data_IF_883343001958
#
_entry.id   IF_883343001958
#
_cell.length_a   1.000
_cell.length_b   1.000
_cell.length_c   1.000
_cell.angle_alpha   90.00
_cell.angle_beta   90.00
_cell.angle_gamma   90.00
#
_symmetry.space_group_name_H-M   'P 1'
#
loop_
_entity.id
_entity.type
_entity.pdbx_description
1 polymer ?
#
# COMPACT_ATOMS: atom_id res chain seq x y z
N UNK A 1 5.55 -37.86 -43.06
CA UNK A 1 4.25 -37.44 -44.13
C UNK A 1 3.05 -36.87 -43.18
N UNK A 2 3.38 -35.52 -42.81
CA UNK A 2 2.08 -34.87 -43.81
C UNK A 2 1.14 -35.02 -43.78
N UNK A 3 -0.18 -34.45 -43.45
CA UNK A 3 -0.55 -32.64 -42.66
C UNK A 3 -1.74 -32.71 -43.31
N UNK A 4 -2.22 -31.56 -42.43
CA UNK A 4 -3.43 -30.97 -42.62
C UNK A 4 -4.53 -30.85 -41.37
N UNK A 5 -4.86 -30.22 -40.69
CA UNK A 5 -4.97 -28.87 -40.25
C UNK A 5 -6.31 -28.33 -40.03
N UNK A 6 -6.04 -27.60 -39.26
CA UNK A 6 -7.43 -26.39 -38.52
C UNK A 6 -6.69 -25.42 -37.51
N UNK A 7 -6.93 -23.89 -37.56
CA UNK A 7 -6.37 -23.17 -36.91
C UNK A 7 -7.84 -23.02 -35.54
N UNK A 8 -7.34 -22.33 -34.43
CA UNK A 8 -7.94 -21.79 -33.44
C UNK A 8 -8.41 -20.60 -34.03
N UNK A 9 -9.45 -20.47 -33.18
CA UNK A 9 -10.87 -19.39 -33.93
C UNK A 9 -10.20 -17.78 -32.92
N UNK A 10 -10.29 -16.36 -33.75
CA UNK A 10 -10.12 -15.40 -33.38
C UNK A 10 -11.48 -14.73 -33.17
N UNK A 11 -11.81 -14.24 -31.65
CA UNK A 11 -13.12 -13.66 -30.96
C UNK A 11 -12.57 -12.59 -31.09
N UNK A 12 -12.87 -11.90 -32.26
CA UNK A 12 -12.96 -10.63 -32.88
C UNK A 12 -14.52 -9.65 -31.98
N UNK A 13 -14.50 -9.38 -31.42
CA UNK A 13 -15.50 -8.07 -30.95
C UNK A 13 -15.51 -6.79 -30.81
N UNK A 14 -15.93 -6.23 -32.00
CA UNK A 14 -16.52 -4.88 -32.51
C UNK A 14 -17.48 -4.03 -32.23
N UNK A 15 -16.94 -2.83 -31.63
CA UNK A 15 -17.86 -1.79 -32.29
C UNK A 15 -19.17 -1.55 -31.31
N UNK A 16 -19.29 -0.10 -30.56
CA UNK A 16 -19.86 0.61 -30.71
C UNK A 16 -19.82 1.81 -30.34
N UNK A 17 -19.45 3.09 -30.75
CA UNK A 17 -19.67 4.30 -31.04
C UNK A 17 -21.01 4.71 -31.40
N UNK A 18 -21.73 6.31 -30.72
CA UNK A 18 -21.63 7.53 -31.40
C UNK A 18 -22.01 8.83 -30.31
N UNK A 19 -22.28 9.73 -31.24
CA UNK A 19 -22.52 10.00 -32.45
C UNK A 19 -21.89 11.95 -32.35
N UNK A 20 -21.38 11.79 -33.93
CA UNK A 20 -20.61 13.58 -34.40
C UNK A 20 -22.03 14.09 -34.46
N UNK A 21 -22.37 15.11 -34.38
CA UNK A 21 -23.51 16.24 -34.48
C UNK A 21 -22.70 17.64 -35.97
N UNK A 22 -23.12 17.34 -36.67
CA UNK A 22 -22.76 18.47 -38.18
C UNK A 22 -24.33 18.88 -38.45
N UNK A 23 -24.40 20.05 -38.50
CA UNK A 23 -25.19 21.21 -39.47
C UNK A 23 -25.44 22.15 -38.58
N UNK A 24 -25.84 23.43 -39.41
CA UNK A 24 -25.47 23.65 -40.52
C UNK A 24 -25.28 25.09 -40.79
N UNK A 25 -24.59 25.61 -42.31
CA UNK A 25 -24.84 25.86 -43.39
C UNK A 25 -24.18 27.64 -42.68
N UNK A 26 -23.99 28.48 -43.62
CA UNK A 26 -22.93 29.79 -44.40
C UNK A 26 -24.57 30.57 -44.88
N UNK A 27 -24.54 31.84 -44.49
CA UNK A 27 -23.76 32.58 -46.06
C UNK A 27 -22.76 33.87 -45.73
N UNK A 28 -22.06 34.25 -46.70
CA UNK A 28 -21.55 35.47 -46.66
C UNK A 28 -21.57 37.04 -46.25
N UNK A 29 -20.67 37.43 -45.73
CA UNK A 29 -20.52 39.38 -46.16
C UNK A 29 -19.39 39.41 -45.61
N UNK A 30 -18.81 40.08 -47.11
CA UNK A 30 -17.54 41.07 -47.21
C UNK A 30 -17.73 41.94 -46.09
N UNK A 31 -15.95 42.34 -45.58
CA UNK A 31 -15.87 43.64 -45.47
C UNK A 31 -14.66 43.75 -45.18
N UNK A 32 -13.90 44.87 -46.49
CA UNK A 32 -12.82 44.82 -46.53
C UNK A 32 -12.55 46.20 -45.58
N UNK A 33 -11.34 46.56 -45.44
CA UNK A 33 -10.75 47.94 -44.34
C UNK A 33 -10.71 47.80 -43.03
N UNK A 34 -9.95 47.69 -42.71
CA UNK A 34 -8.01 48.24 -42.29
C UNK A 34 -7.26 47.78 -41.54
N UNK A 35 -5.79 47.83 -42.41
CA UNK A 35 -4.61 47.98 -41.59
C UNK A 35 -4.19 48.50 -40.13
N UNK A 36 -4.31 47.78 -38.72
CA UNK A 36 -3.66 48.48 -37.81
C UNK A 36 -2.97 47.47 -37.50
N UNK A 37 -1.46 47.70 -37.48
CA UNK A 37 -0.38 46.84 -37.29
C UNK A 37 0.06 47.49 -35.76
N UNK A 38 -0.74 47.32 -34.76
CA UNK A 38 -0.43 47.21 -33.52
C UNK A 38 0.64 46.02 -32.83
N UNK A 39 1.57 46.15 -33.12
CA UNK A 39 2.12 45.22 -32.27
C UNK A 39 2.44 45.68 -30.89
N UNK A 40 1.65 44.75 -30.42
CA UNK A 40 1.38 44.29 -28.62
C UNK A 40 2.66 43.33 -28.53
N UNK A 41 3.89 44.00 -28.51
CA UNK A 41 5.10 43.19 -27.75
C UNK A 41 4.52 42.65 -26.16
N UNK A 42 4.29 41.45 -26.36
CA UNK A 42 3.88 40.45 -25.77
C UNK A 42 5.39 40.97 -24.81
N UNK A 43 5.44 41.36 -24.21
CA UNK A 43 6.88 41.11 -23.05
C UNK A 43 7.26 39.78 -22.68
N UNK A 44 7.12 38.89 -23.42
CA UNK A 44 8.08 38.30 -23.31
C UNK A 44 9.36 38.57 -22.30
N UNK A 45 9.33 38.35 -21.16
CA UNK A 45 10.18 38.56 -20.19
C UNK A 45 11.22 37.33 -20.62
N UNK A 46 12.53 38.16 -20.90
CA UNK A 46 13.61 37.50 -21.28
C UNK A 46 13.71 36.10 -20.27
N UNK A 47 14.08 35.22 -20.66
CA UNK A 47 14.55 34.33 -19.90
C UNK A 47 15.70 34.37 -19.01
N UNK A 48 15.49 35.05 -17.79
CA UNK A 48 16.38 35.26 -17.02
C UNK A 48 17.00 34.19 -16.61
N UNK A 49 18.16 33.80 -17.06
CA UNK A 49 19.15 32.63 -16.79
C UNK A 49 19.97 32.83 -15.62
N UNK A 50 19.41 34.15 -14.81
CA UNK A 50 20.09 34.45 -13.12
C UNK A 50 19.12 33.21 -11.97
N UNK A 51 19.45 32.12 -11.94
CA UNK A 51 19.51 30.94 -11.54
C UNK A 51 18.71 31.74 -9.72
N UNK A 52 19.39 32.50 -9.27
CA UNK A 52 19.27 33.22 -8.11
C UNK A 52 18.19 32.32 -7.54
N UNK A 53 16.78 32.92 -8.01
CA UNK A 53 15.33 32.75 -7.89
C UNK A 53 14.89 31.40 -7.80
N UNK A 54 15.40 30.61 -8.72
CA UNK A 54 14.89 29.00 -8.57
C UNK A 54 15.92 28.71 -7.29
N UNK A 55 17.03 28.87 -7.34
CA UNK A 55 17.92 28.96 -5.76
C UNK A 55 16.96 29.28 -4.69
N UNK A 56 16.70 30.52 -4.38
CA UNK A 56 16.02 31.23 -3.38
C UNK A 56 14.81 30.71 -3.28
N UNK A 57 14.07 30.00 -4.12
CA UNK A 57 13.06 28.96 -3.91
C UNK A 57 12.76 28.10 -3.27
N UNK A 58 14.32 27.19 -3.52
CA UNK A 58 14.86 25.90 -3.08
C UNK A 58 14.73 26.07 -1.77
N UNK A 59 15.88 27.33 -1.56
CA UNK A 59 16.20 27.50 -0.05
C UNK A 59 15.14 27.58 0.88
N UNK A 60 13.92 28.58 0.49
CA UNK A 60 12.65 28.84 0.79
C UNK A 60 12.33 27.26 1.48
N UNK A 61 12.10 26.72 0.48
CA UNK A 61 11.01 25.66 0.79
C UNK A 61 12.05 24.66 1.63
N UNK A 62 13.22 24.39 1.66
CA UNK A 62 13.88 23.49 3.00
C UNK A 62 14.00 24.47 4.12
N UNK A 63 13.71 25.49 4.35
CA UNK A 63 13.84 26.52 5.35
C UNK A 63 12.08 26.41 6.16
N UNK A 64 11.18 25.84 5.30
CA UNK A 64 9.90 26.22 5.84
C UNK A 64 10.05 24.17 6.39
N UNK A 65 10.42 23.77 5.82
CA UNK A 65 10.61 21.93 6.06
C UNK A 65 10.91 22.11 7.54
N UNK A 66 12.75 22.49 7.60
CA UNK A 66 13.22 23.00 8.97
C UNK A 66 12.45 23.26 9.79
N UNK A 67 11.86 24.54 9.69
CA UNK A 67 10.94 25.53 10.93
C UNK A 67 9.70 24.79 11.07
N UNK A 68 9.31 23.78 10.04
CA UNK A 68 7.79 22.65 10.25
C UNK A 68 6.83 23.77 10.00
N UNK A 69 6.37 24.51 8.76
CA UNK A 69 5.91 25.16 7.96
C UNK A 69 5.82 24.07 7.26
N UNK A 70 4.37 23.00 7.10
CA UNK A 70 4.14 22.17 6.32
C UNK A 70 3.05 22.99 4.99
N UNK A 71 2.32 23.78 5.37
CA UNK A 71 1.68 24.27 4.63
C UNK A 71 2.20 25.50 4.07
N UNK A 72 3.03 26.01 4.32
CA UNK A 72 4.25 27.21 3.73
C UNK A 72 5.18 26.30 2.57
N UNK A 73 5.44 25.03 3.16
CA UNK A 73 6.24 24.54 2.11
C UNK A 73 5.84 24.25 0.57
N UNK A 74 4.37 23.85 1.14
CA UNK A 74 3.80 22.72 0.37
C UNK A 74 3.15 23.69 -0.60
N UNK A 75 3.31 25.00 -0.67
CA UNK A 75 2.40 26.09 -1.27
C UNK A 75 3.61 26.60 -2.89
N UNK A 76 5.09 26.37 -1.71
CA UNK A 76 6.04 26.05 -2.73
C UNK A 76 6.11 25.55 -4.61
N UNK A 77 5.40 24.43 -4.02
CA UNK A 77 5.13 23.34 -5.41
C UNK A 77 4.12 23.42 -5.98
N UNK A 78 4.10 22.63 -6.50
CA UNK A 78 2.99 21.89 -7.47
C UNK A 78 2.37 20.96 -7.23
N UNK A 79 2.29 20.36 -6.54
CA UNK A 79 2.16 19.01 -5.88
C UNK A 79 1.18 18.76 -5.12
N UNK A 80 0.36 18.11 -5.79
CA UNK A 80 -1.35 18.10 -5.05
C UNK A 80 -1.51 17.11 -3.58
N UNK A 81 -1.09 17.98 -2.15
CA UNK A 81 -0.94 17.40 -0.81
C UNK A 81 -2.43 17.27 -0.16
N UNK A 82 -2.92 16.73 -0.09
CA UNK A 82 -4.04 16.27 0.53
C UNK A 82 -4.13 17.15 2.40
N UNK A 83 -4.91 18.06 2.76
CA UNK A 83 -4.93 18.77 3.41
C UNK A 83 -4.55 18.46 5.11
N UNK A 84 -4.54 17.12 5.34
CA UNK A 84 -4.32 16.28 6.48
C UNK A 84 -2.73 15.75 6.62
N UNK A 85 -2.14 16.04 5.10
CA UNK A 85 -0.71 16.33 5.40
C UNK A 85 -0.08 17.41 5.55
N UNK A 86 -0.06 18.28 5.16
CA UNK A 86 0.56 19.33 4.81
C UNK A 86 0.26 20.57 6.42
N UNK A 87 -0.68 19.62 7.59
CA UNK A 87 -0.85 20.35 8.90
C UNK A 87 0.33 20.37 9.21
N UNK A 88 0.66 21.94 9.92
CA UNK A 88 2.02 22.31 10.78
C UNK A 88 2.13 20.93 11.87
N UNK A 89 1.21 20.88 12.81
CA UNK A 89 1.12 20.07 13.90
C UNK A 89 1.58 18.76 13.42
N UNK A 90 0.91 18.26 12.26
CA UNK A 90 1.79 16.49 11.91
C UNK A 90 2.66 16.92 11.54
N UNK A 91 3.38 17.50 10.53
CA UNK A 91 4.60 18.06 10.60
C UNK A 91 5.56 17.90 11.73
N UNK A 92 5.29 19.17 12.28
CA UNK A 92 6.42 18.86 13.53
C UNK A 92 6.18 18.03 14.47
N UNK A 93 5.14 17.03 14.23
CA UNK A 93 5.04 16.14 15.59
C UNK A 93 6.18 14.27 14.97
N UNK A 94 6.62 14.91 13.41
CA UNK A 94 7.60 14.04 13.35
C UNK A 94 8.88 13.91 13.94
N UNK A 95 9.80 12.59 13.51
CA UNK A 95 11.18 12.52 14.42
C UNK A 95 12.27 13.02 14.16
N UNK A 96 12.04 13.66 12.83
CA UNK A 96 13.37 14.36 12.60
C UNK A 96 12.83 15.45 11.46
N UNK A 97 12.64 16.76 11.31
CA UNK A 97 12.97 17.37 9.85
C UNK A 97 14.00 17.87 9.51
N UNK A 98 13.85 17.94 8.26
CA UNK A 98 15.10 18.34 7.39
C UNK A 98 16.06 19.36 7.93
N UNK A 99 17.41 19.10 7.82
CA UNK A 99 18.33 20.39 8.40
C UNK A 99 19.54 20.51 7.65
N UNK A 100 20.41 21.37 8.07
CA UNK A 100 21.41 21.26 7.40
C UNK A 100 21.40 21.09 5.95
N UNK A 101 20.08 21.91 5.03
CA UNK A 101 20.38 21.43 3.52
C UNK A 101 21.04 22.12 2.48
N UNK A 102 21.84 22.14 1.54
CA UNK A 102 22.99 22.24 0.73
C UNK A 102 22.30 21.63 -0.34
N UNK A 103 22.71 23.11 -1.31
CA UNK A 103 22.28 22.74 -2.69
C UNK A 103 23.71 21.59 -3.04
N UNK A 104 24.02 21.09 -3.53
CA UNK A 104 25.44 20.22 -4.41
C UNK A 104 25.59 19.73 -5.59
N UNK A 105 24.39 20.70 -6.51
CA UNK A 105 24.67 20.39 -7.56
C UNK A 105 23.13 21.27 -8.30
N UNK A 106 23.55 21.67 -9.41
CA UNK A 106 22.60 22.15 -10.74
C UNK A 106 22.29 21.99 -11.43
N UNK A 107 21.54 21.94 -12.46
CA UNK A 107 21.25 21.59 -13.96
C UNK A 107 20.15 22.33 -14.55
N UNK A 108 19.99 22.04 -15.89
CA UNK A 108 18.71 22.39 -16.33
C UNK A 108 18.11 23.94 -17.15
N UNK A 109 18.95 24.73 -17.07
CA UNK A 109 19.00 26.14 -17.17
C UNK A 109 18.58 26.71 -18.55
N UNK A 110 17.34 25.71 -19.07
CA UNK A 110 16.27 26.02 -20.39
C UNK A 110 15.28 25.68 -19.92
N UNK A 111 14.62 25.96 -20.93
CA UNK A 111 12.96 26.01 -21.33
C UNK A 111 12.24 24.67 -20.66
N UNK A 112 13.09 23.84 -20.02
CA UNK A 112 12.49 22.43 -19.71
C UNK A 112 12.69 22.10 -17.89
N UNK A 113 13.46 23.93 -17.31
CA UNK A 113 13.28 24.15 -16.39
C UNK A 113 14.05 23.66 -15.10
N UNK A 114 15.08 23.97 -13.88
CA UNK A 114 15.68 23.81 -13.31
C UNK A 114 16.02 23.26 -12.65
N UNK A 115 17.09 22.11 -12.43
CA UNK A 115 17.19 20.97 -11.54
C UNK A 115 17.81 21.36 -10.34
N UNK A 116 17.91 21.29 -9.29
CA UNK A 116 18.77 20.82 -7.59
C UNK A 116 18.65 19.52 -7.18
N UNK A 117 19.92 19.49 -7.16
CA UNK A 117 20.15 18.30 -6.09
C UNK A 117 20.78 18.95 -4.53
N UNK A 118 19.90 18.55 -3.58
CA UNK A 118 19.80 18.97 -2.42
C UNK A 118 20.20 18.08 -1.15
N UNK A 119 21.02 18.21 -0.51
CA UNK A 119 22.03 16.99 0.62
C UNK A 119 21.27 17.65 1.70
N UNK A 120 20.01 17.27 2.97
CA UNK A 120 20.54 17.40 4.15
C UNK A 120 20.54 16.20 4.95
N UNK A 121 20.40 16.74 6.27
CA UNK A 121 20.18 15.63 7.18
C UNK A 121 19.05 15.58 7.96
N UNK A 122 18.82 14.09 8.77
CA UNK A 122 17.62 13.77 9.65
C UNK A 122 18.13 13.52 11.08
N UNK A 123 17.99 14.09 11.63
CA UNK A 123 18.74 13.61 12.73
C UNK A 123 17.94 11.89 13.54
N UNK A 124 18.99 11.17 13.67
CA UNK A 124 18.90 9.77 14.25
C UNK A 124 19.22 8.79 13.41
N UNK A 125 19.11 9.66 11.86
CA UNK A 125 19.46 8.68 10.82
C UNK A 125 21.01 8.69 10.50
N UNK A 126 21.76 7.47 9.72
CA UNK A 126 23.08 7.09 9.76
C UNK A 126 23.35 7.28 8.66
N UNK A 127 22.40 7.90 7.63
CA UNK A 127 22.69 9.05 6.09
C UNK A 127 22.26 9.82 5.95
N UNK A 128 22.77 10.52 4.62
CA UNK A 128 22.65 11.71 4.21
C UNK A 128 21.38 11.91 3.60
N UNK A 129 20.65 12.96 4.05
CA UNK A 129 19.55 13.13 2.70
C UNK A 129 19.79 13.57 1.62
N UNK A 130 19.27 12.89 0.15
CA UNK A 130 19.29 13.37 -0.67
C UNK A 130 17.96 13.57 -1.63
N UNK A 131 17.64 15.39 -1.87
CA UNK A 131 16.65 15.28 -2.47
C UNK A 131 16.82 15.74 -4.53
N UNK A 132 16.60 15.32 -5.62
CA UNK A 132 16.50 15.88 -6.88
C UNK A 132 15.38 16.49 -7.20
N UNK A 133 15.13 17.93 -6.87
CA UNK A 133 13.81 18.69 -7.24
C UNK A 133 13.80 19.43 -8.43
N UNK A 134 12.81 19.16 -9.46
CA UNK A 134 12.62 20.17 -10.39
C UNK A 134 11.84 21.35 -10.21
N UNK A 135 12.72 22.52 -10.46
CA UNK A 135 11.54 23.95 -10.76
C UNK A 135 11.42 23.90 -12.07
N UNK A 136 9.94 24.85 -12.15
CA UNK A 136 9.82 25.19 -13.80
C UNK A 136 8.74 26.45 -13.19
N UNK A 137 8.92 27.46 -14.15
CA UNK A 137 7.88 27.96 -14.30
C UNK A 137 6.12 27.74 -14.69
N UNK A 138 5.29 28.28 -13.50
CA UNK A 138 3.78 27.91 -13.71
C UNK A 138 3.20 29.33 -13.66
N UNK A 139 2.55 29.58 -14.71
CA UNK A 139 1.31 30.51 -14.43
C UNK A 139 2.11 31.85 -14.28
N UNK A 140 3.48 32.29 -14.45
CA UNK A 140 4.41 33.43 -14.33
C UNK A 140 4.99 33.22 -13.39
N UNK A 141 4.91 32.43 -12.03
CA UNK A 141 5.82 32.07 -11.03
C UNK A 141 6.73 30.69 -11.08
N UNK A 142 7.75 30.37 -10.52
CA UNK A 142 8.64 29.44 -10.07
C UNK A 142 8.53 28.33 -9.12
N UNK A 143 8.30 27.40 -9.52
CA UNK A 143 7.43 25.91 -8.32
C UNK A 143 8.07 24.91 -8.53
N UNK A 144 8.16 24.29 -7.46
CA UNK A 144 8.87 22.87 -7.14
C UNK A 144 7.91 22.21 -8.01
N UNK A 145 8.03 21.18 -9.18
CA UNK A 145 7.40 21.09 -10.04
C UNK A 145 7.02 18.98 -9.21
N UNK A 146 8.22 18.75 -9.02
CA UNK A 146 8.44 17.26 -8.67
C UNK A 146 9.66 17.04 -7.69
N UNK A 147 9.78 16.37 -7.23
CA UNK A 147 11.26 15.39 -6.55
C UNK A 147 10.94 13.86 -7.11
N UNK A 148 12.36 13.34 -6.80
CA UNK A 148 12.49 12.12 -7.31
C UNK A 148 11.71 11.27 -5.72
N UNK A 149 10.76 10.47 -5.78
CA UNK A 149 9.93 10.10 -4.66
C UNK A 149 8.48 10.76 -4.43
N UNK A 150 8.77 12.06 -5.15
CA UNK A 150 6.76 12.95 -4.62
C UNK A 150 5.74 11.93 -4.94
N UNK A 151 5.48 10.93 -5.19
CA UNK A 151 4.58 9.63 -5.82
C UNK A 151 3.82 9.46 -4.55
N UNK A 152 2.50 8.77 -4.31
CA UNK A 152 1.59 8.92 -3.32
C UNK A 152 2.63 7.27 -2.96
N UNK A 153 2.65 7.35 -1.74
CA UNK A 153 3.10 6.19 -0.80
C UNK A 153 2.56 5.35 -0.38
N UNK A 154 2.41 3.77 -0.99
CA UNK A 154 1.18 3.17 -0.73
C UNK A 154 1.44 2.10 0.44
N UNK A 155 0.82 2.48 1.91
CA UNK A 155 1.13 1.39 2.85
C UNK A 155 0.30 0.60 2.40
N UNK A 156 0.72 -1.11 2.39
CA UNK A 156 0.59 -2.45 2.42
C UNK A 156 -1.08 -2.64 0.98
N UNK A 157 -0.88 -3.37 0.28
CA UNK A 157 -1.82 -3.95 0.31
C UNK A 157 -2.92 -5.72 0.50
N UNK A 158 -2.53 -6.00 1.86
CA UNK A 158 -3.42 -7.34 2.16
C UNK A 158 -4.12 -6.22 3.19
N UNK A 159 -5.43 -6.96 3.47
CA UNK A 159 -6.52 -6.86 4.13
C UNK A 159 -6.22 -7.40 5.78
N UNK A 160 -5.91 -6.41 6.24
CA UNK A 160 -5.92 -6.96 8.02
C UNK A 160 -6.83 -5.80 8.93
N UNK A 161 -6.76 -6.36 10.17
CA UNK A 161 -7.31 -5.73 11.31
C UNK A 161 -6.35 -4.78 11.88
N UNK A 162 -5.29 -5.23 11.34
CA UNK A 162 -4.26 -4.02 11.88
C UNK A 162 -4.38 -2.64 11.31
N UNK A 163 -3.99 -1.80 12.31
CA UNK A 163 -3.45 -0.19 12.07
C UNK A 163 -2.55 0.52 11.70
N UNK A 164 -2.16 1.01 11.11
CA UNK A 164 -0.70 2.05 11.06
C UNK A 164 -0.90 2.73 11.22
N UNK A 165 -0.45 3.72 12.62
CA UNK A 165 -0.19 4.84 12.89
C UNK A 165 0.99 5.81 12.38
N UNK A 166 0.71 6.92 11.85
CA UNK A 166 1.89 7.91 11.44
C UNK A 166 1.63 9.45 12.71
N UNK A 167 3.04 9.34 13.03
CA UNK A 167 3.56 10.67 13.87
C UNK A 167 1.91 10.12 14.89
N UNK A 168 1.58 9.25 15.75
CA UNK A 168 0.78 8.98 16.68
C UNK A 168 -0.45 9.93 16.25
N UNK A 169 -0.75 10.40 15.18
CA UNK A 169 -2.18 11.10 14.41
C UNK A 169 -2.86 10.52 13.60
N UNK A 170 -1.91 10.52 12.60
CA UNK A 170 -3.04 9.71 11.29
C UNK A 170 -3.42 8.32 11.29
N UNK A 171 -4.55 7.69 11.53
CA UNK A 171 -4.14 6.30 11.83
C UNK A 171 -5.17 5.93 10.37
N UNK A 172 -4.45 4.59 9.81
CA UNK A 172 -5.22 3.75 8.74
C UNK A 172 -5.10 2.44 9.34
N UNK A 173 -6.72 1.65 8.75
CA UNK A 173 -6.81 0.77 8.52
C UNK A 173 -6.00 0.12 7.50
N UNK A 174 -5.74 -1.27 7.38
CA UNK A 174 -4.85 -1.92 6.27
C UNK A 174 -5.72 -2.48 5.08
N UNK A 175 -6.25 -1.86 4.05
CA UNK A 175 -6.78 -2.29 2.93
C UNK A 175 -6.09 -2.76 2.28
N UNK A 176 -7.27 -3.59 1.00
CA UNK A 176 -6.97 -4.83 0.15
C UNK A 176 -6.10 -3.60 -1.42
N UNK A 177 -6.91 -2.44 -0.95
CA UNK A 177 -6.61 -1.36 -2.33
C UNK A 177 -4.88 -0.49 -1.41
N UNK A 178 -4.43 -0.78 -0.29
CA UNK A 178 -3.55 0.38 0.34
C UNK A 178 -4.40 1.67 0.50
N UNK A 179 -3.41 1.94 1.43
CA UNK A 179 -3.91 3.49 1.68
C UNK A 179 -2.47 4.36 1.43
N UNK A 180 -2.91 5.41 0.39
CA UNK A 180 -1.63 5.94 -0.21
C UNK A 180 -1.74 7.44 0.62
N UNK A 181 -0.77 7.88 0.79
CA UNK A 181 0.27 9.08 1.89
C UNK A 181 0.90 10.24 0.89
N UNK A 182 0.57 10.85 0.57
CA UNK A 182 1.36 12.09 0.13
C UNK A 182 2.13 13.34 1.26
N UNK A 183 3.23 12.57 1.37
CA UNK A 183 3.91 12.97 2.81
C UNK A 183 5.20 14.22 2.02
N UNK A 184 5.64 15.25 3.35
CA UNK A 184 6.59 15.94 2.71
C UNK A 184 8.14 15.43 3.21
N UNK A 185 9.20 15.57 2.46
CA UNK A 185 10.80 15.37 3.74
C UNK A 185 10.69 15.63 4.69
N UNK A 186 10.96 14.06 5.38
CA UNK A 186 10.98 14.15 7.27
C UNK A 186 11.16 12.79 7.57
N UNK A 187 11.78 12.33 8.63
CA UNK A 187 11.58 11.04 9.55
C UNK A 187 10.71 11.12 10.01
N UNK A 188 9.82 10.21 9.74
CA UNK A 188 7.89 9.60 10.23
C UNK A 188 8.19 8.79 11.52
N UNK A 189 7.50 8.28 12.67
CA UNK A 189 7.13 7.63 13.54
C UNK A 189 6.38 6.32 13.29
N UNK A 190 6.40 5.42 12.67
CA UNK A 190 5.45 4.71 12.27
C UNK A 190 5.18 3.39 13.22
N UNK A 191 3.78 3.40 13.48
CA UNK A 191 3.50 2.43 14.63
C UNK A 191 2.62 1.11 13.82
N UNK A 192 2.80 0.08 14.14
CA UNK A 192 1.87 -0.81 14.02
C UNK A 192 0.65 -1.51 15.08
N UNK A 193 -0.39 -1.88 14.98
CA UNK A 193 -1.05 -2.22 15.99
C UNK A 193 -1.59 -3.11 15.57
N UNK A 194 -1.96 -4.80 15.48
CA UNK A 194 -2.81 -5.80 15.45
C UNK A 194 -3.86 -5.75 16.65
N UNK A 195 -4.55 -5.97 16.91
CA UNK A 195 -6.10 -5.72 17.91
C UNK A 195 -5.88 -7.22 18.49
N UNK A 196 -5.86 -8.23 17.16
CA UNK A 196 -6.07 -9.76 17.67
C UNK A 196 -4.42 -10.46 18.04
N UNK A 197 -3.73 -9.36 18.35
CA UNK A 197 -2.02 -10.33 17.91
C UNK A 197 -1.91 -11.60 17.26
N UNK A 198 -2.46 -11.20 15.92
CA UNK A 198 -2.24 -12.72 15.02
C UNK A 198 -1.53 -12.45 13.67
N UNK A 199 -1.26 -11.17 13.57
CA UNK A 199 -0.39 -10.24 12.33
C UNK A 199 0.61 -9.08 13.08
N UNK A 200 2.00 -9.47 12.34
CA UNK A 200 2.91 -8.62 12.51
C UNK A 200 3.01 -8.13 11.24
N UNK A 201 4.29 -6.61 11.09
CA UNK A 201 5.09 -6.37 9.65
C UNK A 201 5.87 -7.77 9.67
N UNK A 202 6.26 -7.90 8.25
CA UNK A 202 7.84 -8.72 8.16
C UNK A 202 8.64 -7.96 7.92
N UNK A 203 9.57 -8.17 8.87
CA UNK A 203 11.38 -7.28 8.87
C UNK A 203 11.26 -5.69 9.48
N UNK A 204 10.22 -5.67 10.18
CA UNK A 204 10.03 -4.35 10.71
C UNK A 204 9.07 -4.68 12.08
N UNK A 205 9.60 -3.70 13.43
CA UNK A 205 9.87 -3.62 14.73
C UNK A 205 8.03 -3.22 14.34
N UNK A 206 7.10 -3.59 15.61
CA UNK A 206 5.57 -2.44 15.63
C UNK A 206 5.83 -1.29 15.92
N UNK A 207 7.09 -0.84 16.26
CA UNK A 207 7.32 1.09 16.33
C UNK A 207 8.67 1.38 15.02
N UNK A 208 8.77 1.98 14.62
CA UNK A 208 9.91 2.04 13.64
C UNK A 208 10.07 3.71 12.94
N UNK A 209 10.91 4.25 12.03
CA UNK A 209 10.88 5.64 11.70
C UNK A 209 11.26 5.11 10.38
N UNK A 210 10.16 5.80 9.44
CA UNK A 210 9.73 5.87 8.09
C UNK A 210 10.25 7.32 7.70
N UNK A 211 11.25 6.81 6.65
CA UNK A 211 12.08 8.00 6.24
C UNK A 211 11.32 8.38 4.61
N UNK A 212 10.98 10.02 4.45
CA UNK A 212 10.79 10.60 2.80
C UNK A 212 11.55 11.50 2.48
N UNK A 213 11.93 11.40 1.19
CA UNK A 213 12.41 10.09 0.28
C UNK A 213 12.63 8.87 1.16
N UNK A 214 12.95 7.77 1.20
CA UNK A 214 14.04 6.84 1.31
C UNK A 214 15.38 7.65 1.28
N UNK A 215 16.01 6.88 2.37
CA UNK A 215 17.60 7.39 2.26
C UNK A 215 18.04 6.02 1.35
N UNK A 216 18.84 6.44 0.79
CA UNK A 216 20.14 5.67 0.02
C UNK A 216 21.60 5.85 0.22
N UNK A 217 22.37 4.98 0.28
CA UNK A 217 23.84 5.49 0.37
C UNK A 217 24.66 6.13 -1.29
N UNK A 218 25.22 6.02 -1.33
CA UNK A 218 26.51 6.05 -2.31
C UNK A 218 26.14 5.04 -3.61
N UNK A 219 25.75 4.26 -3.25
CA UNK A 219 25.54 2.97 -4.25
C UNK A 219 24.13 2.92 -4.71
N UNK A 220 23.00 3.60 -3.87
CA UNK A 220 21.81 4.18 -4.85
C UNK A 220 20.91 2.86 -3.52
N UNK A 221 21.63 2.31 -2.51
CA UNK A 221 20.63 1.01 -1.72
C UNK A 221 19.92 2.19 -0.41
N UNK A 222 18.71 1.80 -0.47
CA UNK A 222 18.28 2.33 0.62
C UNK A 222 18.78 1.63 2.28
N UNK A 223 18.75 2.44 2.78
CA UNK A 223 19.86 2.56 4.13
C UNK A 223 19.11 3.18 5.18
N UNK A 224 17.71 3.51 5.33
CA UNK A 224 16.46 3.41 6.29
C UNK A 224 15.28 2.81 5.84
N UNK A 225 14.62 2.58 6.91
CA UNK A 225 13.10 1.95 6.96
C UNK A 225 12.15 3.07 6.06
N UNK A 226 11.77 2.38 5.04
CA UNK A 226 10.71 3.46 4.65
C UNK A 226 9.11 2.46 4.76
N UNK A 227 8.22 3.52 3.93
CA UNK A 227 6.58 2.77 4.54
C UNK A 227 6.30 1.58 3.65
N UNK A 228 7.19 0.84 3.01
CA UNK A 228 7.16 -0.76 2.56
C UNK A 228 7.55 -1.36 3.09
N UNK A 229 5.98 -2.28 3.82
CA UNK A 229 5.87 -2.85 4.73
C UNK A 229 4.73 -4.05 4.72
N UNK A 230 5.00 -5.36 4.49
CA UNK A 230 4.04 -6.23 4.77
C UNK A 230 3.37 -6.78 5.80
N UNK A 231 2.11 -6.98 6.39
CA UNK A 231 1.46 -7.77 7.56
C UNK A 231 1.92 -9.40 7.11
N UNK A 232 1.90 -9.97 8.14
CA UNK A 232 2.19 -11.35 7.77
C UNK A 232 1.82 -12.57 9.21
N UNK A 233 1.10 -13.08 9.13
CA UNK A 233 0.95 -13.99 10.39
C UNK A 233 1.95 -14.34 11.15
N UNK A 234 1.80 -14.09 12.22
CA UNK A 234 2.63 -14.53 13.69
C UNK A 234 3.13 -16.06 13.27
N UNK A 235 4.23 -16.19 13.49
CA UNK A 235 4.52 -17.88 13.20
C UNK A 235 3.91 -19.13 13.82
N UNK A 236 3.40 -18.71 14.94
CA UNK A 236 2.87 -19.83 16.26
C UNK A 236 0.96 -19.57 15.33
N UNK A 237 0.58 -18.75 14.61
CA UNK A 237 -0.97 -19.09 14.18
C UNK A 237 -1.32 -20.27 13.50
N UNK A 238 -0.27 -21.08 12.55
CA UNK A 238 -0.69 -22.19 11.46
C UNK A 238 -0.48 -23.21 12.62
N UNK A 239 0.84 -23.12 13.70
CA UNK A 239 0.99 -24.13 14.31
C UNK A 239 -0.33 -24.71 15.53
N UNK A 240 -0.69 -23.37 15.90
CA UNK A 240 -1.59 -22.97 17.05
C UNK A 240 -3.08 -23.61 16.52
N UNK A 241 -3.11 -22.88 15.37
CA UNK A 241 -4.28 -23.44 14.66
C UNK A 241 -4.31 -25.10 14.85
N UNK A 242 -3.41 -25.72 13.57
CA UNK A 242 -2.86 -27.81 14.07
C UNK A 242 -3.35 -28.07 14.75
N UNK A 243 -2.94 -27.13 16.15
CA UNK A 243 -2.97 -28.22 17.02
C UNK A 243 -4.66 -27.70 17.99
N UNK A 244 -5.17 -26.86 17.46
CA UNK A 244 -6.63 -26.37 18.03
C UNK A 244 -7.39 -27.94 17.20
N UNK A 245 -6.89 -28.00 15.89
CA UNK A 245 -7.79 -28.90 15.34
C UNK A 245 -7.60 -29.88 15.78
N UNK A 246 -6.08 -30.60 15.81
CA UNK A 246 -5.98 -31.92 16.38
C UNK A 246 -6.88 -32.15 17.76
N UNK A 247 -7.35 -31.32 18.66
CA UNK A 247 -8.20 -31.27 19.73
C UNK A 247 -9.24 -31.93 19.59
N UNK A 248 -9.93 -30.53 18.33
CA UNK A 248 -11.54 -30.99 18.02
C UNK A 248 -11.56 -32.67 17.51
N UNK A 249 -10.27 -33.30 16.67
CA UNK A 249 -10.32 -34.21 16.10
C UNK A 249 -10.21 -35.49 17.17
N UNK A 250 -9.40 -34.85 18.41
CA UNK A 250 -9.60 -35.86 18.86
C UNK A 250 -11.00 -35.74 20.09
N UNK A 251 -11.22 -35.02 20.04
CA UNK A 251 -12.41 -34.96 20.73
C UNK A 251 -13.78 -35.54 19.84
N UNK A 252 -13.65 -35.19 18.73
CA UNK A 252 -14.35 -35.96 17.58
C UNK A 252 -14.35 -37.43 17.76
N UNK A 253 -13.85 -38.50 18.03
CA UNK A 253 -13.22 -39.96 17.82
C UNK A 253 -13.75 -40.05 19.80
N UNK A 254 -13.78 -39.51 20.34
CA UNK A 254 -13.76 -39.57 21.84
C UNK A 254 -15.69 -39.59 21.50
N UNK A 255 -16.08 -38.58 21.00
CA UNK A 255 -17.56 -38.55 20.56
C UNK A 255 -18.14 -39.59 19.81
N UNK A 256 -17.69 -40.44 19.25
CA UNK A 256 -17.94 -41.44 18.51
C UNK A 256 -18.07 -41.19 16.93
N UNK A 257 -17.96 -39.70 16.56
CA UNK A 257 -17.92 -39.17 15.55
C UNK A 257 -19.25 -38.58 15.28
N UNK A 258 -19.61 -38.39 15.83
CA UNK A 258 -21.31 -37.58 16.18
C UNK A 258 -21.38 -36.57 16.85
N UNK A 259 -20.57 -36.12 17.62
CA UNK A 259 -20.71 -34.82 18.70
C UNK A 259 -20.05 -33.56 17.91
N UNK A 260 -20.13 -32.69 18.83
CA UNK A 260 -20.13 -31.08 18.27
C UNK A 260 -18.84 -30.99 17.76
N UNK A 261 -17.59 -32.01 18.14
CA UNK A 261 -16.39 -31.29 17.72
C UNK A 261 -16.13 -31.89 16.52
N UNK A 262 -17.11 -32.76 15.83
CA UNK A 262 -17.29 -33.33 14.37
C UNK A 262 -17.91 -32.04 13.35
N UNK A 263 -17.19 -31.96 12.57
CA UNK A 263 -17.45 -31.11 11.31
C UNK A 263 -18.91 -31.97 10.81
N UNK A 264 -19.65 -30.77 10.26
CA UNK A 264 -21.00 -31.12 10.02
C UNK A 264 -20.95 -31.73 8.69
N UNK A 265 -20.52 -31.89 7.85
CA UNK A 265 -20.57 -32.52 6.32
C UNK A 265 -20.12 -34.28 7.15
N UNK A 266 -19.48 -34.40 8.11
CA UNK A 266 -18.93 -35.96 8.74
C UNK A 266 -20.69 -36.25 9.95
N UNK A 267 -20.97 -35.70 10.60
CA UNK A 267 -22.29 -36.05 10.98
C UNK A 267 -23.72 -35.84 9.98
N UNK A 268 -23.62 -35.41 9.19
CA UNK A 268 -24.99 -35.48 8.32
C UNK A 268 -24.54 -36.91 7.71
N UNK A 269 -23.54 -37.39 7.10
CA UNK A 269 -23.01 -38.26 6.27
C UNK A 269 -23.21 -40.00 7.25
N UNK A 270 -22.94 -39.73 8.28
CA UNK A 270 -22.78 -40.83 9.45
C UNK A 270 -24.34 -41.50 9.92
N UNK A 271 -24.62 -42.66 9.47
CA UNK A 271 -25.89 -43.18 10.16
C UNK A 271 -26.26 -43.46 11.45
N UNK A 272 -25.26 -42.55 12.32
CA UNK A 272 -24.88 -42.73 13.91
C UNK A 272 -23.68 -43.27 14.38
N UNK A 273 -23.61 -42.81 15.65
CA UNK A 273 -22.47 -43.39 16.73
C UNK A 273 -21.52 -44.52 16.13
N UNK A 274 -20.58 -44.10 15.69
CA UNK A 274 -19.49 -45.39 15.24
C UNK A 274 -18.80 -46.16 16.95
N UNK A 275 -18.71 -47.54 16.47
CA UNK A 275 -18.74 -48.46 17.83
C UNK A 275 -16.92 -48.18 18.39
N UNK A 276 -16.75 -48.10 19.80
CA UNK A 276 -15.28 -47.53 20.22
C UNK A 276 -14.51 -48.30 19.73
N UNK A 277 -14.10 -49.39 19.01
CA UNK A 277 -13.27 -49.85 18.60
C UNK A 277 -12.69 -49.05 16.83
N UNK A 278 -14.00 -48.24 16.18
CA UNK A 278 -13.78 -47.86 15.00
C UNK A 278 -12.61 -46.39 15.37
N UNK A 279 -11.37 -46.20 14.44
CA UNK A 279 -10.96 -45.19 14.59
C UNK A 279 -10.35 -44.46 13.04
N UNK A 280 -10.01 -43.52 12.99
CA UNK A 280 -9.62 -42.38 11.65
C UNK A 280 -8.44 -42.11 11.62
N UNK A 281 -8.13 -42.15 10.41
CA UNK A 281 -6.76 -41.12 9.97
C UNK A 281 -7.23 -40.09 9.41
N UNK A 282 -6.74 -38.79 9.84
CA UNK A 282 -6.61 -37.70 9.01
C UNK A 282 -5.50 -37.35 7.93
N UNK A 283 -5.99 -37.18 7.30
CA UNK A 283 -4.77 -36.77 6.15
C UNK A 283 -5.57 -34.99 5.68
N UNK A 284 -4.23 -34.29 5.90
CA UNK A 284 -4.50 -32.78 5.91
C UNK A 284 -4.81 -32.46 3.88
N UNK A 285 -5.30 -31.92 3.91
CA UNK A 285 -5.60 -31.25 2.75
C UNK A 285 -4.75 -30.08 2.54
N UNK A 286 -4.14 -29.21 1.35
CA UNK A 286 -3.68 -28.13 0.72
C UNK A 286 -4.23 -27.34 1.68
N UNK A 287 -3.59 -26.30 2.65
CA UNK A 287 -3.92 -25.07 3.37
C UNK A 287 -3.58 -25.67 4.74
N UNK A 288 -4.13 -24.49 5.78
CA UNK A 288 -5.30 -23.32 5.91
C UNK A 288 -5.38 -22.48 4.83
N UNK A 289 -6.73 -22.49 4.29
CA UNK A 289 -7.02 -20.73 4.28
C UNK A 289 -7.32 -20.24 5.56
N UNK A 290 -6.73 -18.86 5.50
CA UNK A 290 -6.99 -17.90 5.96
C UNK A 290 -7.29 -16.66 5.46
N UNK A 291 -8.62 -16.26 5.85
CA UNK A 291 -9.22 -14.99 5.27
C UNK A 291 -9.46 -14.01 6.32
N UNK A 292 -10.23 -13.01 5.90
CA UNK A 292 -10.73 -11.71 6.85
C UNK A 292 -11.69 -11.74 6.41
N UNK A 293 -12.70 -11.64 7.21
CA UNK A 293 -14.09 -11.37 6.98
C UNK A 293 -14.78 -10.91 8.33
N UNK A 294 -15.33 -9.20 8.00
CA UNK A 294 -16.17 -8.48 8.97
C UNK A 294 -15.25 -8.21 10.29
N UNK A 295 -13.99 -8.28 10.01
CA UNK A 295 -13.38 -7.66 11.00
C UNK A 295 -12.94 -8.71 11.96
N UNK A 296 -13.20 -10.29 11.23
CA UNK A 296 -12.70 -11.46 11.84
C UNK A 296 -11.77 -12.47 11.37
N UNK A 297 -10.64 -12.82 11.76
CA UNK A 297 -9.97 -13.94 10.62
C UNK A 297 -10.16 -15.62 10.91
N UNK A 298 -11.09 -15.69 9.58
CA UNK A 298 -11.78 -16.76 9.08
C UNK A 298 -10.84 -18.20 8.93
N UNK A 299 -10.62 -18.90 9.45
CA UNK A 299 -9.70 -20.07 9.32
C UNK A 299 -10.22 -21.25 8.60
N UNK A 300 -10.08 -22.15 7.23
CA UNK A 300 -10.84 -23.20 7.38
C UNK A 300 -9.51 -24.30 7.12
N UNK A 301 -9.62 -25.40 7.22
CA UNK A 301 -8.40 -26.36 6.87
C UNK A 301 -9.45 -27.79 6.98
N UNK A 302 -9.18 -28.38 5.21
CA UNK A 302 -9.71 -29.35 5.02
C UNK A 302 -8.85 -30.45 5.66
N UNK A 303 -9.87 -31.91 5.86
CA UNK A 303 -9.20 -32.90 5.56
C UNK A 303 -9.63 -34.07 5.21
N UNK A 304 -8.62 -35.45 4.74
CA UNK A 304 -9.54 -36.45 4.31
C UNK A 304 -9.78 -37.38 5.20
N UNK A 305 -10.87 -38.10 5.58
CA UNK A 305 -10.76 -39.22 6.84
C UNK A 305 -11.17 -40.04 5.83
N UNK A 306 -10.12 -41.34 6.70
CA UNK A 306 -10.18 -42.64 6.38
C UNK A 306 -10.56 -43.27 7.75
N UNK A 307 -11.73 -44.21 7.86
CA UNK A 307 -12.16 -44.73 8.98
C UNK A 307 -11.50 -46.76 8.99
N UNK A 308 -11.09 -46.94 10.22
CA UNK A 308 -10.44 -48.64 10.12
C UNK A 308 -11.59 -49.55 9.84
N UNK A 309 -13.02 -48.93 9.69
CA UNK A 309 -13.97 -49.97 9.23
C UNK A 309 -14.00 -49.78 7.40
N UNK A 310 -13.65 -50.22 7.50
CA UNK A 310 -13.32 -50.33 5.08
C UNK A 310 -15.02 -50.27 4.70
N UNK A 311 -15.78 -50.41 5.51
CA UNK A 311 -17.36 -50.13 5.05
C UNK A 311 -17.92 -48.95 5.05
N UNK A 312 -17.06 -48.31 5.85
CA UNK A 312 -17.70 -46.66 6.09
C UNK A 312 -16.75 -46.05 5.00
N UNK A 313 -17.56 -44.83 4.30
CA UNK A 313 -16.73 -44.22 3.08
C UNK A 313 -15.84 -42.87 3.21
N UNK A 314 -14.40 -42.93 2.71
CA UNK A 314 -13.70 -42.17 2.97
C UNK A 314 -14.77 -40.36 2.30
N UNK A 315 -14.16 -39.84 3.29
CA UNK A 315 -14.87 -37.92 3.42
C UNK A 315 -13.95 -37.20 3.26
N UNK A 316 -14.65 -36.05 2.41
CA UNK A 316 -13.77 -34.55 3.09
C UNK A 316 -14.18 -33.73 3.64
N UNK A 317 -13.66 -33.34 4.88
CA UNK A 317 -14.75 -32.85 5.77
C UNK A 317 -13.51 -31.45 6.06
N UNK A 318 -14.73 -30.20 6.55
CA UNK A 318 -13.77 -29.10 6.89
C UNK A 318 -13.80 -28.63 8.12
N UNK A 319 -12.87 -28.19 8.79
CA UNK A 319 -12.68 -27.33 9.79
C UNK A 319 -12.44 -25.96 9.48
N UNK A 320 -13.85 -25.52 9.65
CA UNK A 320 -14.29 -23.57 9.55
C UNK A 320 -14.60 -23.21 10.94
N UNK A 321 -13.79 -21.83 11.22
CA UNK A 321 -14.09 -21.23 12.04
C UNK A 321 -13.04 -19.57 12.50
N UNK A 322 -13.84 -19.26 13.59
CA UNK A 322 -12.51 -18.23 14.16
C UNK A 322 -11.65 -18.36 14.47
N UNK A 323 -10.17 -17.46 13.88
CA UNK A 323 -9.29 -17.07 14.99
C UNK A 323 -8.90 -16.05 16.06
N UNK A 324 -8.72 -16.33 17.03
CA UNK A 324 -8.43 -15.75 18.08
C UNK A 324 -7.44 -15.80 18.70
N UNK A 325 -6.86 -15.32 19.71
CA UNK A 325 -5.94 -15.26 21.29
C UNK A 325 -6.43 -15.28 22.10
N UNK A 326 -6.39 -16.49 22.84
CA UNK A 326 -7.03 -16.28 24.14
C UNK A 326 -6.25 -15.79 25.60
N UNK A 327 -6.57 -15.69 26.75
CA UNK A 327 -5.93 -14.91 27.03
C UNK A 327 -4.67 -15.16 27.90
N UNK A 328 -4.20 -16.37 28.14
CA UNK A 328 -2.84 -16.91 27.88
C UNK A 328 -1.80 -16.33 26.79
N UNK A 329 -2.43 -16.05 25.95
CA UNK A 329 -1.64 -15.78 24.37
C UNK A 329 -1.57 -16.81 23.17
N UNK A 330 -2.28 -18.43 23.31
CA UNK A 330 -2.50 -19.27 22.87
C UNK A 330 -3.07 -19.00 21.50
N UNK A 331 -3.28 -19.63 20.34
CA UNK A 331 -3.81 -19.52 19.45
C UNK A 331 -5.59 -20.58 19.64
N UNK A 332 -6.49 -19.64 19.74
CA UNK A 332 -7.59 -20.35 19.75
C UNK A 332 -8.79 -20.19 18.77
N UNK A 333 -9.28 -21.73 18.21
CA UNK A 333 -10.19 -21.86 17.42
C UNK A 333 -11.45 -22.00 17.50
N UNK A 334 -12.00 -21.66 17.23
CA UNK A 334 -13.53 -21.42 17.78
C UNK A 334 -14.54 -21.77 16.27
N UNK A 335 -15.35 -22.61 16.03
CA UNK A 335 -16.30 -22.84 15.17
C UNK A 335 -17.61 -22.27 15.17
#
# INVERSE_FOLDING_TARGET
MSLRGAPPVEVQSATARPPVRRSARVPHLAAVVCAVALALTACARPIDTDDSDSIALVEAFFAHLEAGEATEAAALTSIDFPEEFIDDDFYRASDALPSDARIVKTTGYDAGGFTATVEYTLEGAEGTGRLELRVVPEEGELRIASWRGDGPITISRMESVGTVTVNDQLKYVLAEDGNELQLLPGAYAVAFEDPTGLVKLIGKEDAFTAYVPDLVDADGQATGDGFSFSPAFMSDVEPGLAAAIEGLQAACGAEHFVGPSCPEELTSVLPGPLGDAVTAEWFREPGPEIVLIDGEYHATSAFRIRFSDDALPILTVSYTGVLTRDAAGAIAFTR
#
